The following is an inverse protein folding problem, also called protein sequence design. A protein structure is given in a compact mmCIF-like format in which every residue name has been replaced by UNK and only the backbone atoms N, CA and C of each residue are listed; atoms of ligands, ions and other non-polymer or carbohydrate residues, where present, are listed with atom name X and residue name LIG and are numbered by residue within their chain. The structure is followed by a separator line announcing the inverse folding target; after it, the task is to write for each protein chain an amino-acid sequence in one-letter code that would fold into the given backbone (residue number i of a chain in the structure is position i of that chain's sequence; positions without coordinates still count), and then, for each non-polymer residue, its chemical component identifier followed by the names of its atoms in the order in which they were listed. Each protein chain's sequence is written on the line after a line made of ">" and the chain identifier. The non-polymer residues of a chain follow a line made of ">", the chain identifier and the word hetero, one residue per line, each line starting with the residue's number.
data_IF_114983014170
#
_entry.id   IF_114983014170
#
_cell.length_a   1.000
_cell.length_b   1.000
_cell.length_c   1.000
_cell.angle_alpha   90.00
_cell.angle_beta   90.00
_cell.angle_gamma   90.00
#
_symmetry.space_group_name_H-M   'P 1'
#
loop_
_entity.id
_entity.type
_entity.pdbx_description
1 polymer ?
#
# COMPACT_ATOMS: atom_id res chain seq x y z
N UNK A 1 -17.63 -15.41 4.14
CA UNK A 1 -16.49 -16.03 4.28
C UNK A 1 -15.32 -14.71 4.91
N UNK A 2 -14.70 -14.98 6.15
CA UNK A 2 -14.44 -13.48 7.12
C UNK A 2 -12.90 -13.59 6.68
N UNK A 3 -12.62 -12.95 5.78
CA UNK A 3 -10.97 -12.81 5.20
C UNK A 3 -10.67 -11.91 6.57
N UNK A 4 -9.39 -13.12 7.14
CA UNK A 4 -8.44 -12.46 7.94
C UNK A 4 -7.71 -10.99 8.06
N UNK A 5 -7.32 -10.71 6.88
CA UNK A 5 -6.44 -9.46 6.16
C UNK A 5 -7.47 -8.07 6.67
N UNK A 6 -8.74 -8.60 6.91
CA UNK A 6 -10.04 -7.25 6.47
C UNK A 6 -9.60 -6.48 8.14
N UNK A 7 -9.96 -7.69 8.76
CA UNK A 7 -10.27 -7.34 10.00
C UNK A 7 -8.56 -6.46 10.73
N UNK A 8 -7.21 -7.23 10.08
CA UNK A 8 -6.08 -6.59 10.14
C UNK A 8 -6.34 -5.23 9.61
N UNK A 9 -6.68 -4.79 8.77
CA UNK A 9 -6.42 -3.25 8.00
C UNK A 9 -7.88 -2.60 9.06
N UNK A 10 -8.85 -2.77 9.31
CA UNK A 10 -9.65 -2.11 10.21
C UNK A 10 -8.91 -1.83 11.30
N UNK A 11 -8.25 -2.76 11.71
CA UNK A 11 -7.70 -2.38 13.61
C UNK A 11 -6.71 -1.28 13.63
N UNK A 12 -5.43 -1.50 12.38
CA UNK A 12 -4.89 -0.42 12.01
C UNK A 12 -5.48 1.41 11.59
N UNK A 13 -7.02 1.23 10.51
CA UNK A 13 -7.69 1.91 10.70
C UNK A 13 -8.31 2.66 11.73
N UNK A 14 -8.57 1.88 12.85
CA UNK A 14 -9.04 1.95 13.98
C UNK A 14 -7.97 2.85 15.02
N UNK A 15 -6.92 2.40 14.98
CA UNK A 15 -5.67 2.99 16.07
C UNK A 15 -5.62 4.37 15.23
N UNK A 16 -5.08 4.45 13.92
CA UNK A 16 -5.34 6.22 13.02
C UNK A 16 -6.06 6.61 13.87
N UNK A 17 -7.53 6.16 13.36
CA UNK A 17 -8.15 7.17 13.73
C UNK A 17 -8.75 7.73 15.71
N UNK A 18 -8.14 7.24 16.51
CA UNK A 18 -7.90 7.04 17.72
C UNK A 18 -6.67 8.07 17.87
N UNK A 19 -5.71 7.41 17.45
CA UNK A 19 -4.01 8.68 17.59
C UNK A 19 -4.92 10.00 17.33
N UNK A 20 -5.21 10.10 15.66
CA UNK A 20 -5.81 11.67 15.22
C UNK A 20 -6.76 12.50 16.30
N UNK A 21 -7.26 11.58 17.07
CA UNK A 21 -8.54 11.88 18.17
C UNK A 21 -7.97 12.71 19.01
N UNK A 22 -6.96 11.84 19.79
CA UNK A 22 -6.17 12.05 20.77
C UNK A 22 -5.12 13.32 20.65
N UNK A 23 -4.24 13.34 19.70
CA UNK A 23 -3.14 14.69 18.87
C UNK A 23 -4.65 15.85 19.28
N UNK A 24 -5.41 15.92 18.13
CA UNK A 24 -6.37 17.07 18.24
C UNK A 24 -7.32 17.39 19.63
N UNK A 25 -7.36 16.31 20.48
CA UNK A 25 -7.66 16.96 22.13
C UNK A 25 -7.08 17.97 22.80
N UNK A 26 -5.29 16.90 22.69
CA UNK A 26 -4.58 17.56 23.39
C UNK A 26 -4.08 19.10 22.61
N UNK A 27 -3.66 19.03 21.36
CA UNK A 27 -4.16 20.69 20.94
C UNK A 27 -5.20 21.65 20.69
N UNK A 28 -6.62 20.63 21.47
CA UNK A 28 -7.66 21.92 22.03
C UNK A 28 -7.86 22.24 23.02
N UNK A 29 -6.77 21.27 24.22
CA UNK A 29 -6.83 21.88 25.60
C UNK A 29 -5.37 22.57 26.16
N UNK A 30 -4.13 22.50 25.03
CA UNK A 30 -3.44 23.54 24.96
C UNK A 30 -3.75 24.83 24.42
N UNK A 31 -5.23 24.86 23.33
CA UNK A 31 -5.76 25.95 23.13
C UNK A 31 -6.57 26.81 24.80
N UNK A 32 -7.59 25.77 25.22
CA UNK A 32 -8.15 26.68 26.04
C UNK A 32 -7.58 27.00 27.37
N UNK A 33 -5.92 26.67 27.64
CA UNK A 33 -5.46 27.10 28.69
C UNK A 33 -4.64 28.49 28.37
N UNK A 34 -4.88 28.89 26.99
CA UNK A 34 -4.20 30.18 26.71
C UNK A 34 -5.26 31.25 26.24
N UNK A 35 -6.71 31.22 26.82
CA UNK A 35 -7.34 32.12 27.36
C UNK A 35 -8.15 32.48 28.26
N UNK A 36 -7.60 32.20 29.12
CA UNK A 36 -8.26 32.25 30.85
C UNK A 36 -6.64 32.43 31.69
N UNK A 37 -6.42 33.36 31.68
CA UNK A 37 -5.48 34.92 32.76
C UNK A 37 -5.90 35.42 32.85
N UNK A 38 -6.70 36.13 34.04
CA UNK A 38 -7.54 36.76 34.55
C UNK A 38 -7.97 36.71 36.23
N UNK A 39 -7.13 36.67 37.34
CA UNK A 39 -8.07 36.38 38.74
C UNK A 39 -7.76 35.77 39.68
N UNK A 40 -7.29 36.50 40.87
CA UNK A 40 -7.21 35.89 42.38
C UNK A 40 -8.41 34.66 42.90
N UNK A 41 -8.63 33.94 43.19
CA UNK A 41 -8.72 33.74 44.79
C UNK A 41 -8.86 32.23 44.98
N UNK A 42 -8.18 31.36 46.07
CA UNK A 42 -8.30 30.49 47.37
C UNK A 42 -9.04 29.55 47.40
N UNK A 43 -8.86 28.30 47.66
CA UNK A 43 -9.29 26.85 48.26
C UNK A 43 -10.06 25.50 47.93
N UNK A 44 -9.01 24.54 48.52
CA UNK A 44 -9.53 22.99 48.93
C UNK A 44 -10.68 22.22 48.36
N UNK A 45 -9.57 20.85 48.27
CA UNK A 45 -10.49 19.77 48.06
C UNK A 45 -10.53 18.97 46.63
N UNK A 46 -10.30 17.88 46.42
CA UNK A 46 -9.73 16.54 46.66
C UNK A 46 -9.26 15.75 45.63
N UNK A 47 -8.63 14.78 46.11
CA UNK A 47 -8.33 13.15 45.87
C UNK A 47 -7.84 13.46 44.83
N UNK A 48 -7.58 12.27 43.91
CA UNK A 48 -7.11 10.82 43.98
C UNK A 48 -5.93 10.54 43.41
N UNK A 49 -5.97 9.54 44.13
CA UNK A 49 -4.54 8.85 43.74
C UNK A 49 -3.99 8.54 42.46
N UNK A 50 -2.70 9.01 41.98
CA UNK A 50 -1.94 8.72 41.22
C UNK A 50 -1.05 7.29 41.32
N UNK A 51 -1.91 6.06 41.33
CA UNK A 51 -1.37 4.92 41.42
C UNK A 51 0.13 5.29 39.88
N UNK A 52 1.08 4.81 40.34
CA UNK A 52 2.53 5.28 39.44
C UNK A 52 2.32 3.34 39.21
N UNK A 53 3.01 3.11 37.82
CA UNK A 53 3.65 2.68 36.84
C UNK A 53 3.11 1.26 37.30
N UNK A 54 2.08 0.69 36.19
CA UNK A 54 2.61 0.00 35.48
C UNK A 54 2.21 -0.12 33.76
N UNK A 55 3.56 1.01 33.75
CA UNK A 55 4.44 1.01 32.22
C UNK A 55 4.04 -0.18 31.06
N UNK A 56 2.83 -0.81 30.90
CA UNK A 56 2.72 -1.47 30.06
C UNK A 56 3.07 -0.50 28.57
N UNK A 57 4.05 -0.61 28.54
CA UNK A 57 4.73 -0.20 26.92
C UNK A 57 4.16 -1.23 26.20
N UNK A 58 2.32 -0.67 25.89
CA UNK A 58 2.28 -1.29 24.50
C UNK A 58 3.29 -0.91 23.47
N UNK A 59 3.88 -1.68 22.74
CA UNK A 59 4.63 -1.21 21.28
C UNK A 59 3.91 -0.48 20.58
N UNK A 60 2.83 0.35 20.54
CA UNK A 60 1.90 0.79 19.94
C UNK A 60 1.95 1.81 18.70
N UNK A 61 3.02 1.22 17.67
CA UNK A 61 3.04 1.74 16.95
C UNK A 61 2.88 0.45 15.42
N UNK A 62 1.90 0.72 15.38
CA UNK A 62 1.14 -0.12 14.32
C UNK A 62 0.61 0.37 13.44
N UNK A 63 1.52 1.21 12.67
CA UNK A 63 1.16 1.58 11.19
C UNK A 63 0.55 0.40 10.15
N UNK A 64 0.91 -0.44 10.27
CA UNK A 64 0.34 -2.38 9.67
C UNK A 64 1.45 -2.86 9.28
N UNK A 65 1.24 -3.97 10.08
CA UNK A 65 2.47 -4.93 9.73
C UNK A 65 2.51 -5.69 8.37
N UNK A 66 4.00 -5.04 7.98
CA UNK A 66 4.53 -5.44 6.79
C UNK A 66 4.91 -7.41 6.99
N UNK A 67 4.10 -8.37 6.24
CA UNK A 67 4.51 -9.57 6.32
C UNK A 67 5.08 -9.88 5.42
N UNK A 68 6.32 -8.88 5.15
CA UNK A 68 7.35 -9.36 4.80
C UNK A 68 8.88 -8.80 5.64
N UNK A 69 8.57 -8.64 6.52
CA UNK A 69 9.94 -7.55 7.29
C UNK A 69 10.62 -8.91 7.73
N UNK A 70 10.17 -9.90 7.95
CA UNK A 70 11.05 -11.55 8.68
C UNK A 70 12.03 -11.99 7.68
N UNK A 71 12.18 -11.65 6.24
CA UNK A 71 12.83 -12.12 5.45
C UNK A 71 13.63 -10.78 5.12
N UNK A 72 13.82 -9.77 5.29
CA UNK A 72 14.44 -8.37 4.81
C UNK A 72 14.41 -8.15 2.98
N UNK A 73 12.62 -8.58 3.01
CA UNK A 73 12.46 -8.40 1.69
C UNK A 73 12.66 -7.28 0.99
N UNK A 74 11.72 -5.69 1.70
CA UNK A 74 12.06 -4.53 1.57
C UNK A 74 13.53 -4.42 0.96
N UNK A 75 14.54 -4.81 1.77
CA UNK A 75 15.56 -4.08 1.69
C UNK A 75 16.86 -4.41 0.71
N UNK A 76 16.17 -6.18 -0.05
CA UNK A 76 16.94 -7.04 -0.60
C UNK A 76 16.42 -6.02 -2.46
N UNK A 77 14.99 -5.92 -2.34
CA UNK A 77 14.71 -5.52 -3.56
C UNK A 77 15.07 -3.60 -3.84
N UNK A 78 15.10 -3.06 -2.46
CA UNK A 78 15.60 -1.75 -3.14
C UNK A 78 17.09 -1.59 -2.81
N UNK A 79 18.10 -2.51 -2.75
CA UNK A 79 19.55 -2.34 -2.83
C UNK A 79 19.72 -2.95 -4.55
N UNK A 80 18.78 -4.11 -4.62
CA UNK A 80 18.48 -4.29 -6.59
C UNK A 80 18.44 -3.02 -6.91
N UNK A 81 17.37 -2.44 -6.81
CA UNK A 81 16.82 -1.80 -7.71
C UNK A 81 17.48 -0.61 -7.71
N UNK A 82 18.31 -0.10 -6.65
CA UNK A 82 18.95 1.06 -6.79
C UNK A 82 20.67 0.90 -7.20
N UNK A 83 21.04 -0.48 -7.24
CA UNK A 83 22.61 -0.53 -8.03
C UNK A 83 22.65 0.05 -9.28
N UNK A 84 23.97 0.20 -9.42
CA UNK A 84 24.87 0.53 -10.66
C UNK A 84 24.37 -0.02 -11.62
N UNK A 85 24.35 -1.55 -11.27
CA UNK A 85 24.46 -2.35 -12.32
C UNK A 85 23.18 -2.24 -12.91
N UNK A 86 21.99 -1.52 -12.15
CA UNK A 86 20.53 -2.06 -12.64
C UNK A 86 20.28 -0.74 -13.56
N UNK A 87 19.74 -1.47 -15.10
CA UNK A 87 19.55 -0.02 -15.87
C UNK A 87 18.95 1.27 -15.73
N UNK A 88 17.59 0.30 -15.12
CA UNK A 88 16.64 1.71 -14.48
C UNK A 88 16.85 2.45 -13.09
N UNK A 89 18.22 1.80 -12.30
CA UNK A 89 18.20 3.03 -11.28
C UNK A 89 18.32 4.54 -11.32
N UNK A 90 18.16 4.96 -10.13
CA UNK A 90 17.96 6.26 -10.01
C UNK A 90 19.44 7.16 -10.61
N UNK A 91 20.28 6.92 -10.34
CA UNK A 91 21.94 6.95 -10.65
C UNK A 91 22.59 6.73 -11.93
N UNK A 92 21.54 5.83 -13.07
CA UNK A 92 21.47 5.74 -13.96
C UNK A 92 20.64 6.42 -15.05
N UNK A 93 19.37 7.12 -14.47
CA UNK A 93 18.38 7.33 -14.81
C UNK A 93 18.30 9.10 -14.45
N UNK A 94 18.85 9.64 -13.69
CA UNK A 94 18.83 11.23 -13.02
C UNK A 94 19.60 12.04 -14.28
N UNK A 95 18.99 12.74 -14.15
CA UNK A 95 19.66 14.07 -15.54
C UNK A 95 21.44 14.59 -15.38
N UNK A 96 21.16 14.55 -13.88
CA UNK A 96 23.08 14.69 -13.62
C UNK A 96 24.39 13.59 -14.28
N UNK A 97 23.49 12.49 -14.38
CA UNK A 97 24.37 11.37 -14.56
C UNK A 97 24.65 10.68 -15.66
N UNK A 98 24.43 11.42 -17.02
CA UNK A 98 24.68 11.04 -18.07
C UNK A 98 24.57 12.09 -19.09
N UNK A 99 24.92 12.24 -19.82
CA UNK A 99 25.33 12.84 -22.04
C UNK A 99 23.78 13.25 -22.04
N UNK A 100 23.14 12.34 -21.77
CA UNK A 100 21.30 12.14 -22.56
C UNK A 100 20.64 11.67 -20.83
N UNK A 101 19.65 12.33 -20.67
CA UNK A 101 19.02 12.44 -19.84
C UNK A 101 17.76 11.25 -20.13
N UNK A 102 17.84 9.88 -19.24
CA UNK A 102 16.83 8.91 -19.81
C UNK A 102 15.38 9.71 -18.48
N UNK A 103 14.39 9.18 -18.72
CA UNK A 103 13.26 9.86 -17.95
C UNK A 103 13.44 8.41 -16.47
N UNK A 104 12.82 8.78 -15.67
CA UNK A 104 12.52 8.09 -14.11
C UNK A 104 11.83 7.49 -14.67
N UNK A 105 12.06 5.36 -14.13
CA UNK A 105 10.95 4.46 -14.54
C UNK A 105 9.35 4.58 -13.95
N UNK A 106 8.19 4.87 -14.22
CA UNK A 106 7.44 4.19 -13.85
C UNK A 106 7.29 2.82 -13.05
N UNK A 107 6.95 2.58 -11.80
CA UNK A 107 6.82 1.76 -11.00
C UNK A 107 5.34 1.40 -10.31
N UNK A 108 4.76 0.11 -10.90
CA UNK A 108 3.49 -0.46 -10.06
C UNK A 108 4.42 -1.42 -8.98
N UNK A 109 3.35 -1.39 -8.11
CA UNK A 109 3.30 -2.32 -6.90
C UNK A 109 1.96 -3.40 -6.59
N UNK A 110 1.90 -4.59 -6.85
CA UNK A 110 0.81 -5.03 -6.44
C UNK A 110 0.72 -6.03 -5.42
N UNK A 111 -0.29 -5.66 -4.56
CA UNK A 111 -0.87 -6.00 -3.38
C UNK A 111 0.13 -5.22 -2.89
N UNK A 112 0.34 -3.79 -2.72
CA UNK A 112 0.85 -3.05 -2.35
C UNK A 112 0.45 -3.03 -0.62
N UNK A 113 -0.19 -3.05 -0.32
CA UNK A 113 -1.00 -3.37 1.24
C UNK A 113 -0.96 -1.80 1.88
N UNK A 114 -0.49 -1.23 3.10
CA UNK A 114 0.06 -0.08 3.02
C UNK A 114 1.06 1.05 2.84
N UNK A 115 1.29 0.18 1.45
CA UNK A 115 2.16 1.10 0.61
C UNK A 115 3.39 1.33 0.89
N UNK A 116 3.96 1.00 2.01
CA UNK A 116 5.34 1.06 2.04
C UNK A 116 6.63 1.22 1.66
N UNK A 117 6.50 0.14 0.60
CA UNK A 117 7.83 -0.69 -0.44
C UNK A 117 7.50 1.21 -1.07
N UNK A 118 6.54 1.34 -1.81
CA UNK A 118 7.06 2.49 -2.97
C UNK A 118 7.15 3.58 -1.96
N UNK A 119 6.79 3.90 -0.88
CA UNK A 119 7.08 5.39 -0.47
C UNK A 119 8.56 4.98 0.05
N UNK A 120 9.35 3.61 0.65
CA UNK A 120 10.67 3.91 0.64
C UNK A 120 11.52 3.87 -1.06
N UNK A 121 10.70 3.56 -1.87
CA UNK A 121 11.56 3.31 -3.14
C UNK A 121 11.28 5.08 -3.30
N UNK A 122 10.43 5.81 -3.71
CA UNK A 122 10.39 7.10 -3.30
C UNK A 122 11.45 8.26 -2.29
N UNK A 123 11.77 7.74 -1.29
CA UNK A 123 12.21 8.64 0.08
C UNK A 123 13.16 8.07 0.04
N UNK A 124 13.75 6.89 -0.14
CA UNK A 124 14.82 6.72 0.14
C UNK A 124 15.80 5.93 -0.86
N UNK A 125 14.81 5.63 -2.10
CA UNK A 125 15.28 4.69 -2.87
C UNK A 125 16.22 6.20 -4.19
N UNK A 126 15.77 6.98 -4.41
CA UNK A 126 15.77 8.21 -5.05
C UNK A 126 14.83 7.84 -6.36
N UNK A 127 13.44 7.05 -6.42
CA UNK A 127 13.03 7.56 -8.04
C UNK A 127 11.39 8.30 -7.57
N UNK A 128 12.29 9.98 -7.83
CA UNK A 128 11.54 10.40 -7.69
C UNK A 128 10.89 11.62 -8.87
N UNK A 129 11.38 10.66 -10.06
CA UNK A 129 10.41 11.62 -11.22
C UNK A 129 9.68 10.66 -11.96
N UNK A 130 9.57 9.45 -11.87
CA UNK A 130 8.51 8.86 -12.61
C UNK A 130 7.29 8.63 -11.74
N UNK A 131 6.31 7.96 -12.37
CA UNK A 131 4.39 7.70 -11.60
C UNK A 131 4.87 6.16 -10.57
N UNK A 132 4.46 6.72 -9.83
CA UNK A 132 4.55 5.64 -8.78
C UNK A 132 3.09 4.91 -8.60
N UNK A 133 2.59 3.76 -8.85
CA UNK A 133 1.06 3.13 -8.02
C UNK A 133 0.87 1.98 -7.43
N UNK A 134 0.50 1.94 -6.16
CA UNK A 134 0.14 1.21 -5.41
C UNK A 134 -1.35 -0.03 -5.94
N UNK A 135 -1.51 -1.08 -5.93
CA UNK A 135 -3.02 -1.48 -6.24
C UNK A 135 -2.91 -2.54 -5.10
N UNK A 136 -4.22 -2.47 -5.02
CA UNK A 136 -4.76 -4.07 -3.95
C UNK A 136 -6.35 -3.90 -4.06
N UNK A 137 -6.03 -5.42 -4.16
CA UNK A 137 -7.96 -5.60 -4.09
C UNK A 137 -8.86 -5.29 -2.59
N UNK A 138 -8.19 -5.38 -1.97
CA UNK A 138 -8.92 -4.98 -0.49
C UNK A 138 -8.64 -3.40 -0.75
N UNK A 139 -9.92 -2.63 -0.47
CA UNK A 139 -10.25 -1.43 -0.29
C UNK A 139 -10.14 -1.06 0.94
N UNK A 140 -9.61 -1.54 1.98
CA UNK A 140 -9.33 -1.48 3.24
C UNK A 140 -7.68 -0.54 2.94
N UNK A 141 -6.75 -1.81 3.01
CA UNK A 141 -5.72 -1.58 2.69
C UNK A 141 -5.36 -0.60 1.69
N UNK A 142 -5.99 0.19 0.88
CA UNK A 142 -5.97 1.04 0.21
C UNK A 142 -6.09 2.37 1.03
N UNK A 143 -7.37 2.34 0.89
CA UNK A 143 -7.59 3.16 2.67
C UNK A 143 -6.39 3.76 3.84
N UNK A 144 -5.88 2.36 4.18
CA UNK A 144 -5.11 2.83 4.53
C UNK A 144 -3.90 3.58 4.07
N UNK A 145 -3.46 2.73 3.03
CA UNK A 145 -1.96 3.37 2.57
C UNK A 145 -2.19 5.28 2.16
N UNK A 146 -3.44 5.34 1.62
CA UNK A 146 -3.61 6.80 1.34
C UNK A 146 -3.55 7.45 2.68
N UNK A 147 -4.10 7.05 3.67
CA UNK A 147 -4.28 8.15 5.11
C UNK A 147 -3.04 7.87 5.52
N UNK A 148 -1.65 6.96 5.47
CA UNK A 148 -0.21 7.20 5.49
C UNK A 148 0.07 8.50 4.42
N UNK A 149 -0.23 8.02 3.65
CA UNK A 149 0.86 8.81 2.66
C UNK A 149 0.01 10.41 1.99
N UNK A 150 -0.89 10.13 2.71
CA UNK A 150 -1.73 11.94 1.86
C UNK A 150 -1.79 13.14 3.32
N UNK A 151 -0.95 12.43 4.33
CA UNK A 151 -0.07 13.63 5.07
C UNK A 151 0.13 14.86 4.58
N UNK A 152 -0.77 16.40 4.88
CA UNK A 152 -0.48 17.32 4.23
C UNK A 152 0.97 18.15 5.12
N UNK A 153 1.80 17.18 5.72
CA UNK A 153 3.17 18.03 6.13
C UNK A 153 4.38 17.26 5.06
N UNK A 154 3.53 16.81 3.65
CA UNK A 154 4.35 16.47 2.44
C UNK A 154 4.52 17.26 1.34
N UNK A 155 3.22 18.34 1.64
CA UNK A 155 2.84 19.00 0.69
C UNK A 155 3.50 20.65 0.39
N UNK A 156 4.45 21.38 1.45
CA UNK A 156 5.03 22.27 1.10
C UNK A 156 6.36 22.71 0.26
N UNK A 157 5.75 22.27 -0.93
CA UNK A 157 7.54 22.83 -2.24
C UNK A 157 7.71 20.99 -2.52
N UNK A 158 7.19 20.63 -2.23
CA UNK A 158 7.93 19.12 -3.32
C UNK A 158 7.14 19.27 -4.46
N UNK A 159 8.47 19.14 -5.62
CA UNK A 159 8.40 19.16 -6.74
C UNK A 159 8.02 17.12 -7.37
N UNK A 160 8.09 16.37 -6.76
CA UNK A 160 7.48 15.00 -6.57
C UNK A 160 6.54 14.77 -7.15
N UNK A 161 6.24 13.62 -8.05
CA UNK A 161 4.60 13.25 -8.25
C UNK A 161 4.03 12.51 -7.07
N UNK A 162 3.37 12.55 -6.78
CA UNK A 162 2.18 12.05 -5.35
C UNK A 162 2.31 10.23 -5.92
N UNK A 163 2.57 9.23 -5.00
CA UNK A 163 2.12 8.29 -5.53
C UNK A 163 0.88 8.20 -5.55
N UNK A 164 0.17 6.89 -6.37
CA UNK A 164 -1.32 6.91 -6.29
C UNK A 164 -1.78 5.69 -5.47
N UNK A 165 -2.71 5.10 -4.86
CA UNK A 165 -3.20 3.74 -4.36
C UNK A 165 -4.40 3.86 -4.92
N UNK A 166 -4.88 2.36 -5.60
CA UNK A 166 -5.78 2.10 -6.09
C UNK A 166 -6.63 1.09 -5.73
N UNK A 167 -7.89 0.79 -5.97
CA UNK A 167 -8.33 -0.53 -5.54
C UNK A 167 -8.16 -1.31 -7.12
N UNK A 168 -7.38 -2.29 -7.08
CA UNK A 168 -7.96 -3.09 -8.22
C UNK A 168 -7.58 -4.59 -7.83
N UNK A 169 -8.61 -6.27 -8.48
CA UNK A 169 -8.11 -7.20 -8.49
C UNK A 169 -7.72 -7.18 -9.88
N UNK A 170 -6.30 -7.69 -9.87
CA UNK A 170 -5.46 -8.26 -11.06
C UNK A 170 -6.69 -9.13 -11.97
N UNK A 171 -7.66 -9.79 -11.57
CA UNK A 171 -7.90 -10.75 -12.32
C UNK A 171 -8.96 -10.28 -13.29
N UNK A 172 -9.71 -8.86 -12.54
CA UNK A 172 -11.06 -8.51 -13.17
C UNK A 172 -10.47 -7.94 -14.87
N UNK A 173 -11.68 -8.55 -15.79
CA UNK A 173 -11.44 -8.63 -17.12
C UNK A 173 -11.50 -7.16 -17.61
N UNK A 174 -11.88 -6.16 -16.99
CA UNK A 174 -11.44 -4.86 -17.76
C UNK A 174 -10.17 -4.42 -18.10
N UNK A 175 -10.42 -3.92 -19.04
CA UNK A 175 -9.22 -3.74 -20.25
C UNK A 175 -8.22 -3.02 -19.24
N UNK A 176 -7.16 -2.80 -18.94
CA UNK A 176 -5.73 -1.88 -18.57
C UNK A 176 -6.38 -0.47 -19.19
N UNK A 177 -6.34 -0.39 -20.11
CA UNK A 177 -6.84 0.69 -21.20
C UNK A 177 -7.82 1.81 -20.75
N UNK A 178 -8.95 1.33 -20.11
CA UNK A 178 -9.95 1.65 -19.33
C UNK A 178 -10.08 2.35 -18.26
N UNK A 179 -8.66 1.92 -17.50
CA UNK A 179 -7.98 2.27 -15.81
C UNK A 179 -7.58 3.67 -16.19
N UNK A 180 -8.12 5.27 -15.62
CA UNK A 180 -7.80 6.37 -15.57
C UNK A 180 -6.23 6.53 -15.63
N UNK A 181 -5.61 5.90 -14.27
CA UNK A 181 -4.79 5.69 -13.62
C UNK A 181 -3.48 4.65 -14.44
N UNK A 182 -4.00 3.95 -15.27
CA UNK A 182 -2.65 3.04 -16.13
C UNK A 182 -2.36 3.97 -17.19
N UNK A 183 -0.71 3.72 -16.99
CA UNK A 183 -0.36 4.74 -18.06
C UNK A 183 -0.18 3.73 -19.63
N UNK A 184 -1.56 3.40 -20.00
CA UNK A 184 -1.28 2.61 -21.26
C UNK A 184 -1.15 3.15 -22.46
N UNK A 185 -0.85 4.98 -22.41
CA UNK A 185 -0.80 5.60 -23.54
C UNK A 185 0.76 5.54 -23.38
N UNK A 186 1.64 5.74 -22.25
CA UNK A 186 3.10 5.80 -22.13
C UNK A 186 3.56 3.90 -22.18
N UNK A 187 2.78 3.18 -22.97
CA UNK A 187 3.44 1.64 -22.78
C UNK A 187 3.24 0.85 -21.82
N UNK A 188 2.63 1.50 -20.66
CA UNK A 188 2.60 0.89 -18.87
C UNK A 188 3.66 1.11 -17.76
N UNK A 189 3.74 0.62 -17.67
CA UNK A 189 4.93 0.28 -16.08
C UNK A 189 6.03 -0.24 -16.35
N UNK A 190 7.50 0.75 -15.93
CA UNK A 190 8.97 -0.17 -16.33
C UNK A 190 9.32 -1.42 -15.56
N UNK A 191 8.56 -1.02 -14.34
CA UNK A 191 9.16 -1.99 -13.28
C UNK A 191 7.86 -2.43 -12.46
N UNK A 192 7.47 -3.25 -12.32
CA UNK A 192 6.70 -4.14 -11.79
C UNK A 192 6.47 -4.96 -10.64
N UNK A 193 6.52 -4.49 -9.31
CA UNK A 193 6.91 -5.36 -7.94
C UNK A 193 5.48 -6.66 -7.77
N UNK A 194 6.20 -7.60 -7.33
CA UNK A 194 5.47 -8.44 -6.74
C UNK A 194 5.64 -8.86 -5.68
N UNK A 195 5.54 -8.53 -4.42
CA UNK A 195 5.95 -8.99 -3.52
C UNK A 195 5.81 -10.74 -2.53
N UNK A 196 4.70 -11.32 -3.16
CA UNK A 196 4.31 -12.39 -2.83
C UNK A 196 2.45 -12.35 -3.12
N UNK A 197 1.84 -11.47 -3.83
CA UNK A 197 0.58 -11.54 -4.34
C UNK A 197 0.14 -12.77 -4.86
N UNK A 198 0.85 -12.86 -6.28
CA UNK A 198 1.49 -14.42 -6.89
C UNK A 198 1.51 -15.44 -6.03
N UNK A 199 2.39 -15.59 -5.18
CA UNK A 199 2.25 -16.84 -4.44
C UNK A 199 0.96 -17.06 -3.28
N UNK A 200 0.55 -15.86 -2.86
CA UNK A 200 -0.95 -15.76 -2.34
C UNK A 200 -2.34 -16.47 -2.85
N UNK A 201 -2.13 -16.10 -3.91
CA UNK A 201 -2.87 -16.37 -5.22
C UNK A 201 -2.99 -17.84 -5.48
N UNK A 202 -1.65 -17.95 -6.05
CA UNK A 202 -1.45 -19.14 -6.07
C UNK A 202 -1.76 -20.50 -5.46
N UNK A 203 -1.59 -20.06 -4.37
CA UNK A 203 -1.65 -20.98 -3.10
C UNK A 203 -3.44 -21.07 -2.72
N UNK A 204 -4.20 -19.49 -3.07
CA UNK A 204 -5.64 -20.01 -3.15
C UNK A 204 -6.34 -20.99 -3.13
N UNK A 205 -7.42 -21.43 -2.69
CA UNK A 205 -7.78 -22.86 -2.74
C UNK A 205 -9.14 -22.14 -3.45
N UNK A 206 -9.03 -20.54 -3.82
CA UNK A 206 -10.31 -20.24 -4.61
C UNK A 206 -10.70 -20.59 -5.92
N UNK A 207 -11.56 -21.49 -5.98
CA UNK A 207 -12.31 -21.76 -7.58
C UNK A 207 -13.07 -20.57 -8.13
N UNK A 208 -12.92 -20.05 -9.42
CA UNK A 208 -13.49 -19.02 -9.97
C UNK A 208 -14.30 -20.18 -10.77
N UNK A 209 -15.29 -20.37 -10.59
CA UNK A 209 -17.08 -20.79 -11.06
C UNK A 209 -16.59 -20.03 -12.97
N UNK A 210 -15.87 -20.77 -13.64
CA UNK A 210 -16.19 -20.34 -15.38
C UNK A 210 -18.02 -21.09 -15.56
N UNK A 211 -18.38 -19.48 -15.59
CA UNK A 211 -20.11 -19.57 -16.02
C UNK A 211 -20.14 -20.88 -17.11
N UNK A 212 -20.83 -21.53 -17.29
CA UNK A 212 -21.29 -22.57 -18.20
C UNK A 212 -21.91 -21.31 -19.17
N UNK A 213 -21.61 -21.44 -20.69
CA UNK A 213 -22.29 -20.93 -21.94
C UNK A 213 -23.08 -22.16 -21.94
N UNK A 214 -24.26 -22.02 -22.08
CA UNK A 214 -26.09 -22.45 -23.04
C UNK A 214 -25.35 -23.76 -23.46
N UNK A 215 -25.88 -24.92 -23.40
CA UNK A 215 -26.65 -26.14 -24.29
C UNK A 215 -26.51 -27.35 -23.70
N UNK A 216 -27.89 -27.79 -23.15
CA UNK A 216 -28.13 -29.17 -23.33
C UNK A 216 -27.91 -30.03 -21.82
N UNK A 217 -28.88 -30.57 -21.52
CA UNK A 217 -29.22 -31.54 -20.20
C UNK A 217 -28.96 -32.76 -21.10
N UNK A 218 -27.54 -33.42 -19.86
CA UNK A 218 -27.61 -34.61 -19.23
C UNK A 218 -26.96 -34.67 -18.21
N UNK A 219 -27.70 -35.21 -17.09
CA UNK A 219 -27.23 -35.77 -15.79
C UNK A 219 -26.17 -36.49 -15.76
N UNK A 220 -25.37 -36.63 -15.71
CA UNK A 220 -24.17 -37.34 -15.15
C UNK A 220 -23.05 -36.92 -13.99
N UNK A 221 -23.17 -37.72 -13.22
CA UNK A 221 -22.36 -37.63 -11.71
C UNK A 221 -21.15 -38.45 -11.47
N UNK A 222 -20.68 -37.75 -12.31
CA UNK A 222 -18.90 -37.66 -12.15
C UNK A 222 -18.00 -37.19 -12.88
N UNK A 223 -16.71 -36.20 -11.89
CA UNK A 223 -15.57 -35.57 -12.55
C UNK A 223 -15.70 -33.89 -12.29
N UNK A 224 -16.33 -33.79 -11.69
CA UNK A 224 -16.00 -31.85 -11.68
C UNK A 224 -14.83 -32.28 -12.16
N UNK A 225 -14.11 -31.49 -13.27
CA UNK A 225 -13.13 -31.26 -13.38
C UNK A 225 -12.40 -29.90 -12.98
N UNK A 226 -11.42 -29.94 -11.67
CA UNK A 226 -10.83 -29.20 -11.06
C UNK A 226 -9.84 -28.20 -11.74
N UNK A 227 -10.00 -27.22 -12.44
CA UNK A 227 -9.11 -26.32 -13.36
C UNK A 227 -8.61 -25.62 -12.45
N UNK A 228 -7.28 -25.71 -11.73
CA UNK A 228 -6.53 -24.22 -11.44
C UNK A 228 -6.18 -23.74 -12.45
N UNK A 229 -6.06 -22.54 -12.54
CA UNK A 229 -6.13 -21.46 -13.26
C UNK A 229 -4.55 -20.99 -13.67
N UNK A 230 -4.00 -21.91 -14.14
CA UNK A 230 -2.62 -21.46 -14.67
C UNK A 230 -2.66 -20.52 -16.02
N UNK A 231 -1.93 -19.71 -15.17
CA UNK A 231 -1.13 -18.42 -16.74
C UNK A 231 -0.98 -19.66 -17.85
N UNK A 232 -2.20 -19.60 -18.99
CA UNK A 232 -2.10 -20.11 -20.42
C UNK A 232 -0.89 -18.90 -20.79
N UNK A 233 0.50 -19.09 -21.06
CA UNK A 233 1.30 -18.09 -21.52
C UNK A 233 0.86 -18.78 -23.03
N UNK A 234 -0.11 -17.84 -23.75
CA UNK A 234 -0.46 -17.80 -25.47
C UNK A 234 1.06 -18.06 -26.29
N UNK A 235 1.55 -19.05 -26.42
CA UNK A 235 2.78 -19.19 -27.03
C UNK A 235 2.39 -18.56 -28.38
N UNK A 236 3.01 -17.71 -28.90
CA UNK A 236 2.89 -16.66 -29.98
C UNK A 236 3.71 -18.00 -31.00
N UNK A 237 2.71 -18.50 -31.67
CA UNK A 237 3.55 -19.44 -33.08
C UNK A 237 4.15 -17.89 -33.83
N UNK A 238 5.24 -18.12 -34.50
CA UNK A 238 5.93 -16.99 -35.33
C UNK A 238 5.43 -18.22 -36.64
N UNK A 239 4.67 -17.96 -37.21
CA UNK A 239 4.37 -18.03 -38.91
C UNK A 239 4.75 -17.00 -39.89
#
# INVERSE_FOLDING_TARGET
>A
MHKPWESFYNNSLSHLSSKRGAERKCQARNRGENEANDRDDKEEGDDDDYDSDEDEDDDDDDPGTSWFTEHNAPEKVMRFLTSESFPLAPCNTQAQSQSQPQPQPNILDIGTGNGSMLTLLRDEGGFTGGQMAGVDYSPKSIELARRLHDSPARDEGATTPTIRFEVWDVFDKKAVQELDWFPAAQGGFDIVLDKGTFDAISLSAEEIATGKRGGEENVDRKGSRVVQKRLQLDGGGVD
#
